data_IF_012544546344
#
_entry.id   IF_012544546344
#
_cell.length_a   1.000
_cell.length_b   1.000
_cell.length_c   1.000
_cell.angle_alpha   90.00
_cell.angle_beta   90.00
_cell.angle_gamma   90.00
#
_symmetry.space_group_name_H-M   'P 1'
#
loop_
_entity.id
_entity.type
_entity.pdbx_description
1 polymer ?
#
# COMPACT_ATOMS: atom_id res chain seq x y z
N UNK A 1 9.36 22.49 0.74
CA UNK A 1 9.68 21.50 -0.29
C UNK A 1 10.97 20.91 0.51
N UNK A 2 11.84 21.93 1.01
CA UNK A 2 13.33 21.30 1.33
C UNK A 2 13.70 20.24 2.37
N UNK A 3 12.08 20.38 3.65
CA UNK A 3 12.49 20.06 4.83
C UNK A 3 11.79 18.57 4.94
N UNK A 4 10.56 18.63 3.67
CA UNK A 4 10.21 17.27 3.75
C UNK A 4 10.85 16.17 2.93
N UNK A 5 11.57 16.81 1.63
CA UNK A 5 12.47 15.95 1.19
C UNK A 5 13.48 15.36 1.68
N UNK A 6 14.32 16.38 2.81
CA UNK A 6 15.45 16.02 4.06
C UNK A 6 14.70 14.92 4.50
N UNK A 7 13.60 15.11 4.98
CA UNK A 7 12.86 13.50 6.11
C UNK A 7 12.66 12.36 5.03
N UNK A 8 12.33 12.58 4.16
CA UNK A 8 12.43 11.32 3.03
C UNK A 8 13.81 10.59 2.88
N UNK A 9 14.70 11.79 2.59
CA UNK A 9 15.78 10.93 2.04
C UNK A 9 17.08 10.43 3.59
N UNK A 10 16.53 11.00 5.03
CA UNK A 10 17.12 10.40 5.74
C UNK A 10 16.37 9.50 6.24
N UNK A 11 15.32 8.72 5.66
CA UNK A 11 14.32 7.70 6.35
C UNK A 11 14.86 6.37 5.22
N UNK A 12 14.95 6.92 3.82
CA UNK A 12 15.45 6.29 2.90
C UNK A 12 16.66 5.48 3.18
N UNK A 13 17.77 6.21 3.31
CA UNK A 13 19.08 6.30 4.04
C UNK A 13 19.38 5.01 4.98
N UNK A 14 18.15 5.12 6.12
CA UNK A 14 18.12 4.20 7.40
C UNK A 14 17.33 3.52 7.80
N UNK A 15 16.20 3.31 7.39
CA UNK A 15 15.25 2.82 8.10
C UNK A 15 14.75 1.54 6.59
N UNK A 16 15.09 1.50 5.16
CA UNK A 16 14.79 1.31 4.01
C UNK A 16 16.00 0.26 4.07
N UNK A 17 15.58 -0.81 3.91
CA UNK A 17 16.32 -2.33 3.87
C UNK A 17 16.17 -2.61 1.93
N UNK A 18 16.90 -2.48 1.16
CA UNK A 18 17.30 -2.73 -0.01
C UNK A 18 16.72 -3.94 -0.30
N UNK A 19 17.09 -4.90 -0.02
CA UNK A 19 16.84 -6.17 -0.51
C UNK A 19 15.84 -6.80 0.49
N UNK A 20 14.58 -7.35 -0.26
CA UNK A 20 13.57 -8.01 0.22
C UNK A 20 13.39 -9.54 -0.01
N UNK A 21 12.71 -10.21 0.26
CA UNK A 21 12.67 -11.60 0.51
C UNK A 21 11.30 -12.20 0.86
N UNK A 22 10.70 -13.19 0.54
CA UNK A 22 9.16 -14.10 0.77
C UNK A 22 9.85 -15.42 0.46
N UNK A 23 8.55 -16.23 1.05
CA UNK A 23 8.15 -17.43 0.02
C UNK A 23 6.83 -17.87 -0.48
N UNK A 24 6.60 -17.89 -1.22
CA UNK A 24 5.12 -17.95 -1.97
C UNK A 24 5.02 -19.42 -2.58
N UNK A 25 4.06 -20.03 -2.41
CA UNK A 25 4.32 -21.70 -2.92
C UNK A 25 5.62 -22.25 -2.87
N UNK A 26 6.05 -22.25 -1.77
CA UNK A 26 7.58 -23.06 -1.55
C UNK A 26 8.84 -22.26 -2.46
N UNK A 27 8.72 -21.81 -3.24
CA UNK A 27 9.48 -21.08 -3.76
C UNK A 27 10.20 -19.82 -3.51
N UNK A 28 11.32 -19.40 -2.91
CA UNK A 28 12.14 -18.65 -2.46
C UNK A 28 12.39 -17.04 -3.61
N UNK A 29 11.76 -15.90 -3.30
CA UNK A 29 11.37 -14.75 -3.80
C UNK A 29 12.58 -13.56 -3.31
N UNK A 30 13.39 -12.86 -4.15
CA UNK A 30 13.79 -11.99 -3.93
C UNK A 30 13.76 -11.03 -4.66
N UNK A 31 13.73 -9.72 -3.96
CA UNK A 31 13.63 -8.03 -5.12
C UNK A 31 14.05 -7.04 -3.99
N UNK A 32 14.36 -6.40 -5.27
CA UNK A 32 14.97 -4.88 -4.59
C UNK A 32 13.76 -4.05 -3.90
N UNK A 33 13.79 -2.88 -3.19
CA UNK A 33 13.00 -2.25 -2.80
C UNK A 33 13.60 -1.10 -3.27
N UNK A 34 13.33 -0.50 -4.53
CA UNK A 34 14.01 1.16 -5.21
C UNK A 34 13.69 2.20 -3.84
N UNK A 35 12.33 2.61 -3.91
CA UNK A 35 12.37 4.22 -2.75
C UNK A 35 10.98 4.11 -2.63
N UNK A 36 10.78 4.98 -1.50
CA UNK A 36 8.78 4.67 -0.98
C UNK A 36 8.18 4.85 -1.67
N UNK A 37 8.32 5.98 -3.18
CA UNK A 37 6.93 6.48 -4.23
C UNK A 37 7.19 5.49 -5.38
N UNK A 38 8.29 4.87 -5.57
CA UNK A 38 8.96 3.87 -6.48
C UNK A 38 8.62 2.62 -6.37
N UNK A 39 8.58 2.47 -5.38
CA UNK A 39 8.53 0.86 -4.72
C UNK A 39 9.59 -0.38 -4.93
N UNK A 40 9.40 -0.36 -6.50
CA UNK A 40 9.97 -1.47 -6.70
C UNK A 40 10.28 -0.61 -8.58
N UNK A 41 11.60 -1.17 -9.48
CA UNK A 41 11.85 -1.14 -10.56
C UNK A 41 11.11 -2.12 -11.12
N UNK A 42 10.03 -1.87 -12.06
CA UNK A 42 9.21 -2.86 -12.68
C UNK A 42 10.04 -3.80 -13.64
N UNK A 43 11.37 -3.50 -14.59
CA UNK A 43 11.84 -4.52 -15.34
C UNK A 43 12.63 -5.58 -14.46
N UNK A 44 13.60 -4.72 -13.23
CA UNK A 44 14.20 -5.48 -12.74
C UNK A 44 13.31 -6.77 -11.50
N UNK A 45 12.04 -6.19 -11.06
CA UNK A 45 11.59 -7.03 -10.43
C UNK A 45 10.78 -8.21 -11.12
N UNK A 46 10.27 -8.03 -12.63
CA UNK A 46 9.98 -9.01 -13.16
C UNK A 46 10.65 -9.96 -14.23
N UNK A 47 12.70 -9.47 -13.90
CA UNK A 47 13.38 -10.30 -13.88
C UNK A 47 13.81 -11.33 -13.29
N UNK A 48 13.77 -10.45 -11.84
CA UNK A 48 13.77 -11.95 -10.59
C UNK A 48 12.96 -12.85 -10.69
N UNK A 49 11.66 -12.22 -11.05
CA UNK A 49 10.57 -13.36 -10.64
C UNK A 49 10.42 -14.14 -11.62
N UNK A 50 10.68 -13.72 -12.84
CA UNK A 50 11.25 -15.14 -14.29
C UNK A 50 12.74 -16.08 -13.71
N UNK A 51 13.55 -15.24 -13.16
CA UNK A 51 14.75 -16.32 -12.35
C UNK A 51 14.52 -17.74 -11.75
N UNK A 52 13.15 -17.14 -10.73
CA UNK A 52 12.97 -17.40 -9.45
C UNK A 52 11.63 -18.94 -10.07
N UNK A 53 11.17 -18.19 -10.75
CA UNK A 53 9.43 -19.05 -11.19
C UNK A 53 10.06 -20.04 -12.26
N UNK A 54 11.16 -19.63 -13.24
CA UNK A 54 11.11 -20.52 -14.61
C UNK A 54 10.16 -20.58 -15.36
N UNK A 55 8.98 -20.02 -15.50
CA UNK A 55 8.44 -19.11 -16.73
C UNK A 55 8.51 -18.35 -17.34
N UNK A 56 7.93 -18.07 -18.44
CA UNK A 56 8.26 -16.66 -18.87
C UNK A 56 6.80 -15.88 -18.50
N UNK A 57 6.70 -14.94 -18.39
CA UNK A 57 5.65 -14.27 -17.86
C UNK A 57 4.84 -13.64 -19.23
N UNK A 58 3.69 -14.10 -19.59
CA UNK A 58 2.83 -13.17 -20.48
C UNK A 58 2.09 -12.24 -20.63
N UNK A 59 2.14 -11.83 -21.85
CA UNK A 59 1.79 -10.53 -22.07
C UNK A 59 0.64 -9.82 -21.06
N UNK A 60 -0.09 -10.65 -20.75
CA UNK A 60 -1.32 -10.20 -19.98
C UNK A 60 -1.05 -9.45 -18.37
N UNK A 61 -0.12 -11.13 -18.35
CA UNK A 61 0.45 -10.82 -16.72
C UNK A 61 1.15 -9.63 -16.49
N UNK A 62 2.29 -9.14 -17.32
CA UNK A 62 2.98 -8.09 -17.46
C UNK A 62 1.97 -6.55 -17.59
N UNK A 63 1.04 -6.76 -18.51
CA UNK A 63 0.08 -5.38 -18.55
C UNK A 63 -0.15 -5.50 -16.80
N UNK A 64 -1.12 -6.41 -16.26
CA UNK A 64 -1.79 -6.48 -15.26
C UNK A 64 -0.59 -6.40 -14.26
N UNK A 65 0.38 -6.78 -14.42
CA UNK A 65 1.45 -6.43 -13.06
C UNK A 65 1.73 -4.90 -13.10
N UNK A 66 1.83 -4.47 -14.01
CA UNK A 66 2.24 -2.80 -14.86
C UNK A 66 1.43 -1.89 -14.32
N UNK A 67 0.11 -2.26 -14.76
CA UNK A 67 -1.10 -1.42 -13.65
C UNK A 67 -1.51 -1.26 -12.35
N UNK A 68 -1.55 -2.57 -11.89
CA UNK A 68 -1.22 -2.38 -10.27
C UNK A 68 -0.73 -1.91 -9.43
N UNK A 69 0.95 -1.73 -9.87
CA UNK A 69 2.08 -1.44 -9.59
C UNK A 69 1.65 0.11 -9.88
N UNK A 70 1.68 0.70 -10.57
CA UNK A 70 1.24 2.36 -10.92
C UNK A 70 -0.12 2.80 -10.37
N UNK A 71 -1.33 1.91 -10.36
CA UNK A 71 -2.28 2.56 -9.16
C UNK A 71 -1.77 2.25 -7.70
N UNK A 72 -0.89 1.76 -7.46
CA UNK A 72 -0.27 1.77 -5.99
C UNK A 72 0.73 2.90 -5.75
N UNK A 73 1.34 3.14 -6.73
CA UNK A 73 2.04 4.67 -6.42
C UNK A 73 1.29 5.48 -6.90
N UNK A 74 0.68 6.00 -7.85
CA UNK A 74 -0.36 6.96 -7.74
C UNK A 74 -0.80 7.20 -6.46
N UNK A 75 -1.66 6.37 -5.73
CA UNK A 75 -2.18 6.23 -4.30
C UNK A 75 -1.01 7.18 -3.71
N UNK A 76 0.14 6.33 -3.15
CA UNK A 76 1.17 6.62 -2.18
C UNK A 76 1.72 8.01 -2.47
N UNK A 77 1.47 8.01 -3.45
CA UNK A 77 2.08 9.78 -3.63
C UNK A 77 0.80 10.72 -3.16
N UNK A 78 -0.47 10.55 -3.80
CA UNK A 78 -1.45 11.19 -3.98
C UNK A 78 -1.87 11.32 -2.16
N UNK A 79 -1.98 9.75 -1.04
CA UNK A 79 -2.01 9.87 0.53
C UNK A 79 -0.62 10.90 0.72
N UNK A 80 0.67 10.67 0.63
CA UNK A 80 1.39 11.55 1.18
C UNK A 80 1.55 13.08 0.78
N UNK A 81 1.37 13.41 0.46
CA UNK A 81 0.31 14.75 -0.21
C UNK A 81 -0.09 15.56 0.30
N UNK A 82 -1.58 14.60 0.66
CA UNK A 82 -2.67 14.75 1.79
C UNK A 82 -1.79 14.55 3.05
N UNK A 83 -1.20 13.61 3.91
CA UNK A 83 -0.45 14.01 5.09
C UNK A 83 0.36 15.30 5.14
N UNK A 84 1.46 15.30 4.16
CA UNK A 84 2.09 16.76 4.08
C UNK A 84 1.09 18.05 4.56
N UNK A 85 -0.15 18.02 3.55
CA UNK A 85 -0.94 19.36 3.32
C UNK A 85 -1.38 19.07 5.14
N UNK A 86 -1.94 18.27 5.64
CA UNK A 86 -2.38 18.31 7.19
C UNK A 86 -1.35 18.92 8.28
N UNK A 87 -0.34 18.48 8.10
CA UNK A 87 0.92 18.36 9.09
C UNK A 87 1.21 19.52 9.06
N UNK A 88 1.23 21.05 7.78
CA UNK A 88 2.12 21.99 7.62
C UNK A 88 0.93 22.94 8.28
N UNK A 89 0.14 22.46 8.41
CA UNK A 89 -1.07 23.08 9.26
C UNK A 89 -1.02 23.76 10.61
N UNK A 90 -0.37 22.55 11.60
CA UNK A 90 -0.15 22.39 12.92
C UNK A 90 0.93 23.32 13.09
N UNK A 91 1.61 24.00 12.76
CA UNK A 91 3.05 25.22 12.60
C UNK A 91 4.07 24.18 13.82
N UNK A 92 4.07 23.30 14.08
CA UNK A 92 4.87 22.90 15.12
C UNK A 92 5.68 21.69 14.25
N UNK A 93 7.04 21.69 14.25
CA UNK A 93 8.38 20.86 13.72
C UNK A 93 8.60 19.78 14.53
N UNK A 94 8.16 19.70 15.67
CA UNK A 94 8.30 18.34 16.19
C UNK A 94 7.37 17.03 15.92
N UNK A 95 6.18 17.83 15.83
CA UNK A 95 5.10 17.07 15.42
C UNK A 95 4.49 16.41 14.43
N UNK A 96 4.94 17.76 13.37
CA UNK A 96 5.47 17.23 11.72
C UNK A 96 6.69 16.40 11.79
N UNK A 97 7.82 16.34 12.31
CA UNK A 97 8.86 15.47 12.23
C UNK A 97 8.43 13.98 12.83
N UNK A 98 7.85 14.11 13.90
CA UNK A 98 7.09 12.60 14.51
C UNK A 98 6.42 11.78 13.42
N UNK A 99 5.30 12.81 13.13
CA UNK A 99 3.78 12.05 12.42
C UNK A 99 4.62 11.80 11.20
N UNK A 100 5.47 11.97 10.60
CA UNK A 100 5.78 12.24 9.05
C UNK A 100 6.33 10.87 8.66
N UNK A 101 7.57 10.94 10.10
CA UNK A 101 8.46 9.68 10.27
C UNK A 101 7.64 8.12 9.83
N UNK A 102 6.78 8.26 10.98
CA UNK A 102 5.84 7.08 11.60
C UNK A 102 4.63 7.02 10.38
N UNK A 103 4.46 7.76 9.11
CA UNK A 103 3.79 7.61 7.93
C UNK A 103 5.03 7.00 6.88
N UNK A 104 6.16 7.65 6.69
CA UNK A 104 7.01 6.77 5.66
C UNK A 104 7.25 5.23 6.53
N UNK A 105 7.59 5.08 7.83
CA UNK A 105 7.69 3.96 8.43
C UNK A 105 6.20 2.56 7.88
N UNK A 106 5.32 3.66 7.91
CA UNK A 106 3.67 3.20 6.94
C UNK A 106 3.51 2.49 5.87
N UNK A 107 4.23 3.56 5.62
CA UNK A 107 4.05 3.22 3.28
C UNK A 107 5.45 2.09 3.40
N UNK A 108 6.23 2.16 3.88
CA UNK A 108 7.78 1.27 3.25
C UNK A 108 6.85 0.03 4.17
N UNK A 109 6.52 -0.31 5.62
CA UNK A 109 5.72 -1.74 5.52
C UNK A 109 4.71 -2.08 4.78
N UNK A 110 3.91 -1.22 4.89
CA UNK A 110 2.38 -1.49 4.04
C UNK A 110 2.86 -1.91 2.53
N UNK A 111 3.89 -1.26 1.58
CA UNK A 111 4.00 -1.72 0.46
C UNK A 111 4.46 -3.02 0.65
N UNK A 112 6.17 -2.48 1.23
CA UNK A 112 6.12 -4.25 1.28
C UNK A 112 5.78 -5.73 1.58
N UNK A 113 4.46 -5.55 2.27
CA UNK A 113 3.59 -6.60 3.21
C UNK A 113 2.89 -6.95 1.61
N UNK A 114 2.04 -5.62 1.05
CA UNK A 114 1.86 -5.58 -0.22
C UNK A 114 2.01 -6.68 -0.98
N UNK A 115 3.31 -6.16 -1.28
CA UNK A 115 4.32 -6.97 -2.53
C UNK A 115 5.02 -8.64 -1.92
N UNK A 116 4.95 -8.58 -1.03
CA UNK A 116 5.69 -9.66 -0.18
C UNK A 116 4.34 -10.81 -0.36
N UNK A 117 3.32 -10.81 0.56
CA UNK A 117 1.88 -11.36 0.46
C UNK A 117 0.80 -11.58 -0.59
N UNK A 118 0.60 -10.55 -1.47
CA UNK A 118 -0.23 -10.37 -2.18
C UNK A 118 -0.03 -10.48 -3.68
N UNK A 119 1.27 -9.19 -4.09
CA UNK A 119 1.10 -9.16 -5.50
C UNK A 119 2.06 -10.17 -6.26
N UNK A 120 2.90 -10.80 -5.18
CA UNK A 120 3.79 -12.03 -5.97
C UNK A 120 3.23 -13.41 -6.50
N UNK A 121 1.95 -13.42 -4.99
CA UNK A 121 1.43 -14.35 -5.22
C UNK A 121 0.11 -14.16 -7.13
N UNK A 122 -0.25 -13.06 -6.68
CA UNK A 122 -1.13 -12.68 -7.88
C UNK A 122 -0.37 -12.47 -9.07
N UNK A 123 0.70 -12.34 -9.29
CA UNK A 123 1.19 -12.37 -10.78
C UNK A 123 1.22 -13.81 -11.22
N UNK A 124 2.00 -14.69 -10.33
CA UNK A 124 1.64 -16.22 -10.38
C UNK A 124 0.42 -16.66 -11.01
N UNK A 125 -1.29 -16.19 -10.05
CA UNK A 125 -2.29 -16.52 -10.67
C UNK A 125 -2.44 -16.37 -11.84
N UNK A 126 -2.28 -14.89 -11.86
CA UNK A 126 -2.25 -14.02 -13.77
C UNK A 126 -1.77 -14.88 -14.41
N UNK A 127 -0.28 -15.54 -14.17
CA UNK A 127 0.42 -16.29 -15.41
C UNK A 127 0.14 -17.81 -16.04
N UNK A 128 -0.81 -18.46 -14.64
CA UNK A 128 -1.35 -19.82 -14.93
C UNK A 128 -2.69 -19.73 -15.52
N UNK A 129 -3.13 -18.49 -15.39
CA UNK A 129 -4.61 -18.54 -15.08
C UNK A 129 -5.42 -18.91 -14.40
N UNK A 130 -5.34 -19.27 -12.80
CA UNK A 130 -5.71 -19.46 -11.76
C UNK A 130 -6.75 -18.27 -11.81
N UNK A 131 -8.10 -19.13 -11.94
CA UNK A 131 -9.27 -18.15 -11.32
C UNK A 131 -9.74 -18.58 -10.01
N UNK A 132 -9.65 -19.38 -8.97
CA UNK A 132 -9.62 -20.00 -8.10
C UNK A 132 -8.72 -19.94 -7.05
N UNK A 133 -8.71 -18.83 -6.30
CA UNK A 133 -7.83 -18.77 -5.08
C UNK A 133 -8.60 -18.92 -3.44
N UNK A 134 -7.57 -19.94 -3.11
CA UNK A 134 -8.06 -20.56 -1.64
C UNK A 134 -7.86 -19.90 -0.60
N UNK A 135 -8.45 -19.25 0.64
CA UNK A 135 -8.34 -18.71 1.49
C UNK A 135 -8.93 -19.28 2.67
N UNK A 136 -8.23 -19.72 4.01
CA UNK A 136 -9.03 -20.37 4.77
C UNK A 136 -10.46 -21.42 4.65
N UNK A 137 -10.01 -22.15 3.58
CA UNK A 137 -11.29 -23.44 3.27
C UNK A 137 -11.99 -22.44 2.47
N UNK A 138 -12.14 -21.66 2.09
CA UNK A 138 -12.87 -20.62 1.07
C UNK A 138 -12.31 -20.49 -0.29
N UNK A 139 -13.53 -20.56 -1.37
CA UNK A 139 -12.51 -20.28 -2.34
C UNK A 139 -13.51 -19.03 -2.93
N UNK A 140 -12.64 -18.23 -3.67
CA UNK A 140 -12.36 -16.86 -4.07
C UNK A 140 -12.09 -16.73 -5.86
N UNK A 141 -13.49 -16.14 -6.55
CA UNK A 141 -12.85 -15.62 -7.75
C UNK A 141 -11.34 -14.76 -7.19
N UNK A 142 -10.39 -15.24 -8.23
CA UNK A 142 -9.30 -14.62 -8.03
C UNK A 142 -8.97 -13.26 -8.46
N UNK A 143 -9.40 -12.82 -9.23
CA UNK A 143 -9.44 -11.15 -9.74
C UNK A 143 -9.94 -10.38 -8.82
N UNK A 144 -11.29 -10.82 -8.67
CA UNK A 144 -11.89 -9.46 -7.52
C UNK A 144 -11.57 -10.14 -6.08
N UNK A 145 -10.76 -10.70 -5.38
CA UNK A 145 -9.78 -11.00 -4.49
C UNK A 145 -8.63 -10.11 -4.79
N UNK A 146 -8.04 -10.24 -5.31
CA UNK A 146 -7.34 -8.91 -5.12
C UNK A 146 -7.39 -7.63 -5.62
N UNK A 147 -8.74 -7.29 -6.53
CA UNK A 147 -9.51 -6.13 -5.57
C UNK A 147 -9.38 -5.82 -4.30
N UNK A 148 -10.04 -6.76 -4.18
CA UNK A 148 -10.78 -6.41 -2.36
C UNK A 148 -8.76 -6.65 -1.66
N UNK A 149 -7.92 -7.36 -1.84
CA UNK A 149 -7.21 -6.57 -1.42
C UNK A 149 -6.20 -5.55 -1.37
N UNK A 150 -6.29 -5.00 -3.03
CA UNK A 150 -6.08 -3.56 -3.32
C UNK A 150 -6.67 -2.61 -2.81
N UNK A 151 -7.76 -2.67 -2.39
CA UNK A 151 -8.75 -1.94 -1.65
C UNK A 151 -8.47 -1.81 0.15
N UNK A 152 -8.51 -2.72 0.49
CA UNK A 152 -8.14 -2.98 1.51
C UNK A 152 -7.00 -2.59 2.27
N UNK A 153 -5.86 -2.54 1.18
CA UNK A 153 -4.59 -1.66 1.60
C UNK A 153 -4.58 -0.11 1.50
N UNK A 154 -5.60 0.14 0.64
CA UNK A 154 -5.67 1.65 0.70
C UNK A 154 -6.55 1.98 1.61
N UNK A 155 -7.77 1.35 2.31
CA UNK A 155 -8.18 1.74 3.53
C UNK A 155 -7.50 1.82 4.69
N UNK A 156 -6.48 0.72 5.12
CA UNK A 156 -5.55 0.65 6.12
C UNK A 156 -4.48 2.47 5.85
N UNK A 157 -4.44 2.66 4.92
CA UNK A 157 -3.60 4.21 4.77
C UNK A 157 -4.89 5.34 5.77
N UNK A 158 -6.24 4.92 4.67
CA UNK A 158 -6.77 6.25 5.31
C UNK A 158 -7.54 6.03 6.83
N UNK A 159 -7.42 4.62 7.33
CA UNK A 159 -7.36 4.30 8.84
C UNK A 159 -6.37 4.80 9.48
N UNK A 160 -4.76 4.85 9.09
CA UNK A 160 -3.56 5.49 9.49
C UNK A 160 -3.93 7.00 9.65
N UNK A 161 -4.11 7.32 8.41
CA UNK A 161 -3.84 8.66 8.51
C UNK A 161 -5.55 9.54 9.24
N UNK A 162 -6.37 9.05 9.92
CA UNK A 162 -7.52 9.10 10.50
C UNK A 162 -7.14 9.38 11.94
N UNK A 163 -6.29 8.14 12.36
CA UNK A 163 -5.83 8.46 13.24
C UNK A 163 -4.52 9.30 13.66
N UNK A 164 -3.52 9.58 13.34
CA UNK A 164 -3.11 10.92 13.17
C UNK A 164 -4.16 11.89 13.04
N UNK A 165 -4.62 11.94 12.05
CA UNK A 165 -5.68 13.46 12.39
C UNK A 165 -6.42 13.73 13.22
N UNK A 166 -6.73 12.73 14.12
CA UNK A 166 -7.29 12.57 15.83
C UNK A 166 -6.17 12.71 16.79
N UNK A 167 -5.28 12.33 16.48
CA UNK A 167 -3.86 13.30 17.00
C UNK A 167 -3.64 14.09 16.87
N UNK A 168 -4.00 14.95 16.19
CA UNK A 168 -3.37 16.75 15.80
C UNK A 168 -4.91 17.16 16.32
N UNK A 169 -5.66 16.69 16.23
CA UNK A 169 -6.86 17.77 16.93
C UNK A 169 -6.88 17.67 17.98
N UNK A 170 -6.48 16.24 19.03
CA UNK A 170 -6.48 16.61 20.68
C UNK A 170 -5.08 17.42 20.92
N UNK A 171 -4.45 17.65 20.11
CA UNK A 171 -3.16 18.12 20.40
C UNK A 171 -3.50 20.27 19.77
N UNK A 172 -4.26 20.49 19.12
CA UNK A 172 -4.80 21.20 18.61
C UNK A 172 -6.63 21.46 18.60
N UNK A 173 -7.39 21.81 19.90
CA UNK A 173 -8.30 21.63 19.62
C UNK A 173 -9.48 22.86 19.20
N UNK A 174 -8.43 23.79 18.89
CA UNK A 174 -8.96 25.15 18.22
C UNK A 174 -8.90 24.90 16.61
N UNK A 175 -8.46 24.24 16.34
CA UNK A 175 -8.41 23.94 14.65
C UNK A 175 -9.22 23.45 13.78
N UNK A 176 -10.64 24.27 13.89
CA UNK A 176 -11.47 23.99 13.10
C UNK A 176 -10.91 23.43 11.27
N UNK A 177 -10.43 23.04 10.99
CA UNK A 177 -10.16 22.48 9.61
C UNK A 177 -9.74 21.53 10.37
N UNK A 178 -8.90 21.03 11.05
CA UNK A 178 -8.69 19.54 11.64
C UNK A 178 -10.32 18.91 12.13
N UNK A 179 -11.03 19.82 12.31
CA UNK A 179 -12.15 19.18 13.08
C UNK A 179 -13.19 18.48 11.94
N UNK A 180 -13.28 19.62 10.60
CA UNK A 180 -14.03 19.17 9.80
C UNK A 180 -13.59 17.98 9.28
N UNK A 181 -12.42 18.09 8.73
CA UNK A 181 -11.69 16.89 8.02
C UNK A 181 -11.75 15.66 8.99
N UNK A 182 -11.54 15.82 10.36
CA UNK A 182 -12.19 14.60 11.18
C UNK A 182 -13.32 13.92 10.98
N UNK A 183 -14.15 14.33 11.00
CA UNK A 183 -15.50 14.20 10.72
C UNK A 183 -15.95 13.88 9.71
N UNK A 184 -15.54 14.41 8.12
CA UNK A 184 -15.47 13.73 6.85
C UNK A 184 -15.20 12.32 6.54
N UNK A 185 -13.63 11.80 7.26
CA UNK A 185 -13.02 11.24 7.70
C UNK A 185 -13.98 9.79 8.35
N UNK A 186 -14.81 10.14 9.20
CA UNK A 186 -15.32 8.81 10.03
C UNK A 186 -16.96 8.28 9.28
N UNK A 187 -16.96 9.32 8.14
CA UNK A 187 -17.97 9.19 7.60
C UNK A 187 -17.89 8.10 6.29
N UNK A 188 -16.58 8.61 5.90
CA UNK A 188 -16.19 8.10 4.80
C UNK A 188 -15.80 6.44 4.74
N UNK A 189 -14.79 6.30 6.40
CA UNK A 189 -14.32 5.17 6.89
C UNK A 189 -15.45 4.14 7.10
N UNK A 190 -16.67 4.48 7.29
CA UNK A 190 -17.61 3.66 7.39
C UNK A 190 -18.02 3.58 6.31
N UNK A 191 -18.39 4.07 5.34
CA UNK A 191 -19.17 3.66 3.84
C UNK A 191 -18.08 2.67 3.21
N UNK A 192 -16.68 3.08 3.65
CA UNK A 192 -15.16 2.14 2.86
C UNK A 192 -15.39 0.71 3.68
N UNK A 193 -15.81 0.45 4.92
CA UNK A 193 -16.12 -0.64 5.72
C UNK A 193 -16.92 -1.49 4.76
N UNK A 194 -18.05 -0.95 4.78
CA UNK A 194 -19.11 -1.69 3.92
C UNK A 194 -18.76 -2.05 2.63
N UNK A 195 -18.37 -1.05 1.82
CA UNK A 195 -17.57 -1.24 0.50
C UNK A 195 -16.71 -3.22 0.58
N UNK A 196 -16.32 -2.69 1.34
CA UNK A 196 -14.68 -3.96 1.42
C UNK A 196 -15.48 -4.78 2.01
N UNK A 197 -16.28 -5.20 2.97
CA UNK A 197 -17.59 -5.78 3.08
C UNK A 197 -17.94 -6.82 1.75
N UNK A 198 -18.48 -5.94 1.04
CA UNK A 198 -19.09 -5.96 -0.08
C UNK A 198 -18.65 -7.39 -1.32
N UNK A 199 -17.15 -6.29 -1.55
CA UNK A 199 -16.10 -6.64 -2.56
C UNK A 199 -15.71 -8.57 -2.03
N UNK A 200 -15.25 -8.57 -0.56
CA UNK A 200 -15.14 -9.84 -0.41
C UNK A 200 -16.11 -11.04 -0.53
N UNK A 201 -17.55 -10.24 -0.17
CA UNK A 201 -18.32 -11.74 -0.40
C UNK A 201 -18.72 -11.38 -1.75
N UNK A 202 -18.48 -10.64 -2.68
CA UNK A 202 -18.80 -10.71 -4.05
C UNK A 202 -17.65 -11.69 -4.75
N UNK A 203 -16.36 -11.37 -4.24
CA UNK A 203 -15.62 -12.54 -4.70
C UNK A 203 -15.62 -14.05 -3.89
N UNK A 204 -16.30 -14.44 -3.30
CA UNK A 204 -16.55 -15.80 -2.75
C UNK A 204 -17.17 -16.39 -3.58
N UNK A 205 -17.05 -17.59 -3.99
CA UNK A 205 -17.67 -18.42 -5.04
C UNK A 205 -18.68 -19.66 -4.43
N UNK A 206 -19.45 -19.84 -4.79
CA UNK A 206 -20.75 -20.65 -3.92
C UNK A 206 -20.53 -22.03 -4.02
#
# INVERSE_FOLDING_TARGET
MEVKQSIINHFENTRIKKEQATKIFEINFTWEYTNLFEIISKPRFLKYLNMKYKKELTRKTISNFNEAIDQIRVFNKEVEQTMWDYLIQTNNDKIIYNIYEEFLAFIYSSTKTFINDILIEQIIYWNENIEVKMVNNKHYDTNLYFEYELEKYKKNFQNFIFKKLKTLQKAEPNNSIIGIVVQAYEENLKENEMKLVSLKQTALLK
#
